data_IF_823518881574
#
_entry.id   IF_823518881574
#
_cell.length_a   1.000
_cell.length_b   1.000
_cell.length_c   1.000
_cell.angle_alpha   90.00
_cell.angle_beta   90.00
_cell.angle_gamma   90.00
#
_symmetry.space_group_name_H-M   'P 1'
#
loop_
_entity.id
_entity.type
_entity.pdbx_description
1 polymer ?
#
# COMPACT_ATOMS: atom_id res chain seq x y z
N UNK A 1 7.17 10.79 -2.98
CA UNK A 1 6.51 10.05 -3.52
C UNK A 1 5.33 10.09 -3.97
N UNK A 2 4.60 9.25 -5.07
CA UNK A 2 3.04 9.25 -5.77
C UNK A 2 2.34 8.11 -4.95
N UNK A 3 1.28 8.39 -4.42
CA UNK A 3 -0.07 7.72 -4.68
C UNK A 3 0.30 6.11 -5.31
N UNK A 4 1.17 5.18 -5.13
CA UNK A 4 0.88 3.96 -5.86
C UNK A 4 0.05 2.77 -5.74
N UNK A 5 -0.31 2.22 -6.50
CA UNK A 5 -1.09 1.00 -6.75
C UNK A 5 -0.40 -0.22 -7.38
N UNK A 6 -0.29 -1.43 -6.93
CA UNK A 6 0.51 -2.58 -7.42
C UNK A 6 -0.48 -3.67 -7.65
N UNK A 7 -0.43 -3.63 -8.92
CA UNK A 7 -1.10 -4.85 -9.36
C UNK A 7 -0.51 -6.08 -9.86
N UNK A 8 -0.90 -7.17 -9.43
CA UNK A 8 -0.17 -8.78 -9.41
C UNK A 8 -0.79 -9.58 -9.06
N UNK A 9 -0.60 -10.88 -10.29
CA UNK A 9 -1.12 -12.07 -9.84
C UNK A 9 -0.50 -12.85 -8.72
N UNK A 10 -1.38 -13.48 -8.24
CA UNK A 10 -0.85 -14.46 -7.01
C UNK A 10 1.06 -15.30 -6.89
N UNK A 11 1.24 -15.05 -6.31
CA UNK A 11 3.17 -15.61 -6.42
C UNK A 11 3.98 -14.73 -7.03
N UNK A 12 3.31 -13.67 -7.68
CA UNK A 12 4.55 -12.65 -8.61
C UNK A 12 5.46 -12.06 -7.78
N UNK A 13 5.69 -11.75 -6.33
CA UNK A 13 5.74 -10.89 -5.77
C UNK A 13 5.36 -9.86 -4.73
N UNK A 14 4.20 -9.84 -5.26
CA UNK A 14 3.51 -8.63 -4.49
C UNK A 14 3.98 -7.89 -3.23
N UNK A 15 3.67 -9.05 -2.56
CA UNK A 15 4.06 -8.45 -0.67
C UNK A 15 5.05 -8.12 -0.34
N UNK A 16 6.18 -9.14 -1.32
CA UNK A 16 7.50 -8.68 -1.45
C UNK A 16 8.58 -7.29 -2.00
N UNK A 17 7.68 -7.32 -3.34
CA UNK A 17 7.58 -5.60 -3.34
C UNK A 17 6.98 -4.22 -2.44
N UNK A 18 6.30 -4.88 -1.98
CA UNK A 18 5.21 -3.91 -1.20
C UNK A 18 6.15 -3.48 0.29
N UNK A 19 6.74 -4.80 0.46
CA UNK A 19 7.69 -4.32 2.19
C UNK A 19 9.11 -3.93 2.19
N UNK A 20 9.39 -4.01 0.55
CA UNK A 20 11.03 -2.92 0.59
C UNK A 20 10.54 -1.84 0.39
N UNK A 21 9.46 -1.52 -0.81
CA UNK A 21 8.61 -0.32 -1.08
C UNK A 21 8.35 0.56 0.62
N UNK A 22 8.36 -0.02 2.24
CA UNK A 22 7.96 0.79 2.62
C UNK A 22 8.95 0.99 3.40
N UNK A 23 10.16 -0.15 3.44
CA UNK A 23 11.35 -0.43 4.61
C UNK A 23 12.27 1.32 3.62
N UNK A 24 11.97 1.31 2.40
CA UNK A 24 12.89 2.49 1.84
C UNK A 24 12.18 3.76 1.86
N UNK A 25 10.85 3.67 1.61
CA UNK A 25 9.75 5.06 2.12
C UNK A 25 10.48 5.66 3.52
N UNK A 26 10.16 4.43 4.55
CA UNK A 26 10.66 4.45 6.32
C UNK A 26 11.82 4.88 6.40
N UNK A 27 12.77 4.18 5.72
CA UNK A 27 14.23 4.59 5.98
C UNK A 27 14.53 5.83 4.97
N UNK A 28 14.32 5.93 4.07
CA UNK A 28 14.50 7.28 3.24
C UNK A 28 15.82 6.82 2.02
N UNK A 29 15.76 7.20 1.11
CA UNK A 29 17.08 6.84 0.28
C UNK A 29 17.63 8.11 -0.93
N UNK A 30 18.06 7.54 -2.28
CA UNK A 30 18.64 8.56 -2.96
C UNK A 30 17.97 9.93 -3.16
N UNK A 31 16.23 9.18 -3.23
CA UNK A 31 15.75 10.36 -3.83
C UNK A 31 14.50 10.82 -2.56
N UNK A 32 15.02 10.70 -1.56
CA UNK A 32 14.20 11.50 -0.56
C UNK A 32 14.33 11.21 1.01
N UNK A 33 14.10 11.82 2.04
CA UNK A 33 14.32 11.66 3.40
C UNK A 33 13.08 10.55 3.59
N UNK A 34 13.16 9.67 4.88
CA UNK A 34 12.46 8.62 5.62
C UNK A 34 11.09 9.88 5.78
N UNK A 35 10.18 8.64 5.54
CA UNK A 35 8.67 8.98 5.63
C UNK A 35 8.42 8.47 7.13
N UNK A 36 6.98 8.77 7.73
CA UNK A 36 6.12 7.93 9.04
C UNK A 36 5.33 6.92 8.04
N UNK A 37 5.82 5.92 7.86
CA UNK A 37 4.66 4.77 7.35
C UNK A 37 4.16 3.90 8.21
N UNK A 38 2.49 4.16 8.25
CA UNK A 38 1.41 3.62 9.21
C UNK A 38 0.94 2.22 7.95
N UNK A 39 1.36 1.00 8.33
CA UNK A 39 1.08 -0.88 7.91
C UNK A 39 -0.23 -1.00 8.69
N UNK A 40 -0.94 -1.32 7.80
CA UNK A 40 -2.25 -2.52 8.57
C UNK A 40 -2.02 -3.66 7.59
N UNK A 41 -1.47 -4.68 8.83
CA UNK A 41 -0.85 -6.06 7.94
C UNK A 41 -2.26 -7.19 8.53
N UNK A 42 -3.03 -7.19 7.98
CA UNK A 42 -4.50 -8.37 8.45
C UNK A 42 -3.90 -9.26 8.48
N UNK A 43 -2.73 -9.75 7.59
CA UNK A 43 -2.60 -11.80 7.67
C UNK A 43 -1.20 -11.82 8.25
N UNK A 44 -0.64 -10.92 9.02
CA UNK A 44 0.58 -11.34 9.27
C UNK A 44 1.58 -11.48 8.26
N UNK A 45 1.82 -10.71 6.96
CA UNK A 45 2.31 -11.25 5.99
C UNK A 45 3.20 -10.27 5.72
N UNK A 46 3.35 -8.98 6.05
CA UNK A 46 3.92 -7.90 5.40
C UNK A 46 5.42 -7.54 6.56
N UNK A 47 4.94 -7.54 8.02
CA UNK A 47 5.57 -7.60 9.07
C UNK A 47 6.40 -8.94 9.45
N UNK A 48 5.41 -10.04 9.31
CA UNK A 48 5.61 -10.87 10.03
C UNK A 48 5.60 -11.47 11.03
N UNK A 49 4.85 -10.79 12.13
CA UNK A 49 4.63 -10.21 13.74
C UNK A 49 4.45 -11.64 14.24
N UNK A 50 5.45 -11.70 15.44
CA UNK A 50 5.43 -12.82 16.37
C UNK A 50 5.45 -11.93 17.66
N UNK A 51 4.69 -12.69 18.83
CA UNK A 51 4.76 -11.84 19.93
C UNK A 51 4.87 -10.30 19.93
N UNK A 52 3.95 -9.77 19.07
CA UNK A 52 3.78 -8.14 19.12
C UNK A 52 5.35 -7.57 18.02
N UNK A 53 6.34 -8.54 17.69
CA UNK A 53 7.28 -7.84 16.95
C UNK A 53 7.52 -8.25 15.72
N UNK A 54 8.02 -7.31 14.88
CA UNK A 54 8.25 -7.76 12.97
C UNK A 54 9.54 -8.56 13.05
N UNK A 55 9.02 -9.49 12.05
CA UNK A 55 10.42 -10.25 11.60
C UNK A 55 10.62 -9.71 10.52
N UNK A 56 10.10 -8.99 9.69
CA UNK A 56 10.59 -8.20 8.49
C UNK A 56 10.90 -7.08 8.60
N UNK A 57 12.00 -6.66 8.18
CA UNK A 57 12.29 -5.23 8.29
C UNK A 57 11.54 -4.55 7.41
N UNK A 58 10.88 -3.47 7.86
CA UNK A 58 9.90 -2.37 7.08
C UNK A 58 10.55 -0.65 7.73
N UNK A 59 11.49 -1.07 7.87
CA UNK A 59 12.06 0.52 8.23
C UNK A 59 11.61 1.39 9.54
N UNK A 60 12.65 1.92 10.40
CA UNK A 60 12.92 2.50 11.33
C UNK A 60 11.20 3.56 11.62
N UNK A 61 10.91 4.33 10.63
CA UNK A 61 9.53 5.12 10.76
C UNK A 61 8.17 4.27 10.45
N UNK A 62 8.23 3.18 10.54
CA UNK A 62 6.80 2.49 10.24
C UNK A 62 6.45 2.03 11.65
N UNK A 63 4.97 2.23 11.72
CA UNK A 63 4.14 1.52 12.52
C UNK A 63 3.06 0.76 12.30
N UNK A 64 3.00 -0.51 13.06
CA UNK A 64 2.52 -1.65 12.15
C UNK A 64 1.13 -2.01 13.11
N UNK A 65 -0.29 -1.95 12.66
CA UNK A 65 -1.34 -2.52 13.18
C UNK A 65 -1.31 -4.19 12.70
N UNK A 66 -0.62 -5.03 13.47
CA UNK A 66 -1.16 -6.26 12.81
C UNK A 66 -2.34 -7.03 13.00
N UNK A 67 -2.61 -8.26 12.44
CA UNK A 67 -3.78 -8.83 12.92
C UNK A 67 -5.49 -7.55 12.47
N UNK A 68 -5.34 -6.59 11.91
CA UNK A 68 -6.19 -5.39 12.54
C UNK A 68 -6.61 -6.06 11.00
N UNK A 69 -8.19 -5.75 11.21
CA UNK A 69 -9.10 -5.39 9.39
C UNK A 69 -8.76 -4.09 8.86
N UNK A 70 -8.35 -3.73 7.65
CA UNK A 70 -7.86 -3.20 7.07
C UNK A 70 -8.62 -1.65 6.85
N UNK A 71 -9.52 -1.29 6.40
CA UNK A 71 -10.38 -0.27 7.01
C UNK A 71 -10.43 0.27 8.33
N UNK A 72 -10.69 -0.59 9.38
CA UNK A 72 -10.28 -0.25 10.61
C UNK A 72 -9.08 0.25 10.98
N UNK A 73 -8.04 -0.32 10.52
CA UNK A 73 -6.43 -0.33 10.97
C UNK A 73 -6.19 1.43 10.33
N UNK A 74 -6.95 1.53 9.18
CA UNK A 74 -6.34 2.87 8.37
C UNK A 74 -6.76 4.11 9.21
N UNK A 75 -8.06 4.04 9.82
CA UNK A 75 -8.82 4.86 10.35
C UNK A 75 -8.29 5.27 11.95
N UNK A 76 -7.75 4.30 12.22
CA UNK A 76 -6.68 4.21 13.73
C UNK A 76 -5.36 4.61 13.62
N UNK A 77 -4.72 4.35 12.66
CA UNK A 77 -3.41 5.10 12.28
C UNK A 77 -3.22 6.58 12.11
N UNK A 78 -4.72 7.11 11.33
CA UNK A 78 -4.95 8.40 11.19
C UNK A 78 -4.95 9.41 12.36
N UNK A 79 -5.71 8.86 13.46
CA UNK A 79 -6.04 9.45 14.43
C UNK A 79 -4.75 9.32 15.28
N UNK A 80 -3.94 8.38 15.61
CA UNK A 80 -3.17 8.02 16.69
C UNK A 80 -1.66 8.68 16.03
N UNK A 81 -1.21 7.97 14.73
CA UNK A 81 0.23 7.94 14.72
C UNK A 81 0.47 9.07 13.58
N UNK A 82 -0.20 9.86 12.90
CA UNK A 82 -0.26 10.81 11.72
C UNK A 82 1.10 10.10 10.54
N UNK A 83 0.65 9.28 9.83
CA UNK A 83 1.17 8.93 8.98
C UNK A 83 1.39 9.92 8.03
N UNK A 84 2.48 9.73 7.14
CA UNK A 84 2.59 10.31 6.20
C UNK A 84 2.54 9.54 4.82
N UNK A 85 2.54 8.27 5.12
CA UNK A 85 1.99 7.45 3.93
C UNK A 85 1.02 6.64 5.18
N UNK A 86 0.21 5.28 4.28
CA UNK A 86 -0.26 4.58 4.25
C UNK A 86 -0.20 3.52 3.50
N UNK A 87 0.48 2.35 4.29
CA UNK A 87 0.43 0.74 3.22
C UNK A 87 -0.41 -0.13 3.65
N UNK A 88 -0.97 -0.49 2.27
CA UNK A 88 -1.75 -1.77 2.93
C UNK A 88 -1.92 -3.12 1.70
N UNK A 89 -2.31 -4.01 2.13
CA UNK A 89 -2.14 -5.52 1.09
C UNK A 89 -3.70 -5.54 0.80
N UNK A 90 -3.43 -6.25 -0.51
CA UNK A 90 -4.45 -6.70 -0.80
C UNK A 90 -6.20 -5.55 -0.62
N UNK A 91 -6.19 -4.62 -1.18
CA UNK A 91 -7.27 -4.31 -1.32
C UNK A 91 -8.71 -5.43 -2.10
N UNK A 92 -9.55 -5.13 -1.19
CA UNK A 92 -10.44 -5.91 -1.97
C UNK A 92 -12.17 -5.85 -1.55
N UNK A 93 -12.22 -4.65 -0.16
CA UNK A 93 -13.74 -4.17 0.16
C UNK A 93 -14.02 -3.04 -0.44
N UNK A 94 -14.89 -2.47 -0.25
CA UNK A 94 -16.18 -1.13 -0.55
C UNK A 94 -15.56 -0.42 1.38
N UNK A 95 -15.29 -1.19 1.84
CA UNK A 95 -14.77 -0.56 3.25
C UNK A 95 -13.08 -0.07 3.30
N UNK A 96 -12.23 -0.73 2.60
CA UNK A 96 -11.52 -0.50 2.20
C UNK A 96 -11.13 1.06 1.42
N UNK A 97 -11.81 0.85 0.34
CA UNK A 97 -12.09 2.23 -0.41
C UNK A 97 -12.45 3.64 0.01
N UNK A 98 -13.14 3.21 1.03
CA UNK A 98 -13.86 4.20 1.80
C UNK A 98 -13.06 4.77 2.69
N UNK A 99 -12.14 3.60 3.84
CA UNK A 99 -11.08 4.24 4.50
C UNK A 99 -9.87 4.81 3.50
N UNK A 100 -9.34 4.81 2.43
CA UNK A 100 -8.11 4.67 1.47
C UNK A 100 -8.92 6.50 1.11
N UNK A 101 -9.78 6.54 1.20
CA UNK A 101 -10.32 8.15 0.63
C UNK A 101 -10.73 9.14 1.74
N UNK A 102 -10.78 8.52 3.35
CA UNK A 102 -10.22 9.30 4.08
C UNK A 102 -8.74 9.63 4.44
N UNK A 103 -8.13 8.59 4.22
CA UNK A 103 -6.60 8.37 3.96
C UNK A 103 -5.85 9.89 3.53
N UNK A 104 -6.84 9.75 1.82
CA UNK A 104 -6.36 10.60 1.10
C UNK A 104 -6.81 12.11 1.37
N UNK A 105 -7.82 12.23 2.11
CA UNK A 105 -8.34 13.59 2.43
C UNK A 105 -7.30 13.86 3.66
N UNK A 106 -6.93 13.39 4.76
CA UNK A 106 -6.18 13.91 5.31
C UNK A 106 -4.74 14.07 4.83
N UNK A 107 -4.67 14.30 3.61
CA UNK A 107 -3.43 14.19 3.07
C UNK A 107 -2.01 13.17 3.07
N UNK A 108 -2.34 12.04 3.87
CA UNK A 108 -1.52 10.51 3.45
C UNK A 108 -1.37 10.13 1.90
N UNK A 109 -0.21 10.14 1.75
CA UNK A 109 -0.07 9.01 0.29
C UNK A 109 -0.41 7.44 1.08
N UNK A 110 -1.03 7.37 -0.15
CA UNK A 110 -1.15 5.83 -0.52
C UNK A 110 -0.11 4.94 -1.40
N UNK A 111 -0.33 3.43 -0.58
CA UNK A 111 0.72 2.33 -0.93
C UNK A 111 0.02 1.16 -1.04
N UNK A 112 -0.73 0.80 -1.79
CA UNK A 112 -1.37 -0.23 -1.77
C UNK A 112 -1.30 -1.38 -3.28
N UNK A 113 -1.91 -2.46 -2.47
CA UNK A 113 -1.80 -4.03 -3.64
C UNK A 113 -3.11 -4.48 -3.99
N UNK A 114 -3.06 -4.94 -5.34
CA UNK A 114 -4.32 -5.39 -5.72
C UNK A 114 -4.36 -6.92 -6.11
N UNK A 115 -5.46 -7.86 -5.92
CA UNK A 115 -4.80 -8.89 -7.19
C UNK A 115 -5.41 -8.43 -8.52
N UNK A 116 -4.51 -8.71 -9.44
CA UNK A 116 -5.02 -9.00 -10.73
C UNK A 116 -3.79 -9.03 -11.98
N UNK A 117 -4.11 -9.45 -13.13
CA UNK A 117 -3.01 -9.60 -14.28
C UNK A 117 -3.10 -8.62 -15.27
N UNK A 118 -3.62 -7.51 -14.80
CA UNK A 118 -3.32 -5.90 -15.68
C UNK A 118 -4.31 -4.92 -14.81
N UNK A 119 -4.47 -3.85 -15.63
CA UNK A 119 -5.02 -2.25 -15.15
C UNK A 119 -6.49 -2.37 -15.50
N UNK A 120 -6.73 -3.46 -16.51
CA UNK A 120 -8.38 -3.44 -16.45
C UNK A 120 -9.12 -4.41 -15.33
N UNK A 121 -8.14 -5.54 -14.90
CA UNK A 121 -8.62 -6.73 -14.09
C UNK A 121 -8.78 -5.65 -12.45
N UNK A 122 -7.71 -4.58 -12.73
CA UNK A 122 -7.86 -3.67 -11.10
C UNK A 122 -9.13 -3.14 -11.25
N UNK A 123 -9.57 -2.17 -12.60
CA UNK A 123 -10.46 -1.01 -12.70
C UNK A 123 -11.31 -2.45 -12.62
N UNK A 124 -12.04 -3.59 -13.07
CA UNK A 124 -13.04 -4.42 -12.40
C UNK A 124 -13.46 -4.05 -11.59
N UNK A 125 -12.61 -4.33 -10.19
CA UNK A 125 -12.58 -4.72 -8.95
C UNK A 125 -12.97 -3.01 -8.18
N UNK A 126 -12.29 -2.42 -8.56
CA UNK A 126 -11.87 -0.88 -7.54
C UNK A 126 -12.83 -0.07 -8.69
N UNK A 127 -13.28 -0.13 -9.79
CA UNK A 127 -13.34 0.79 -10.86
C UNK A 127 -11.99 1.80 -11.14
N UNK A 128 -12.46 2.00 -12.91
CA UNK A 128 -11.35 3.18 -13.11
C UNK A 128 -11.41 4.31 -12.15
N UNK A 129 -12.47 4.67 -12.49
CA UNK A 129 -12.77 6.33 -11.71
C UNK A 129 -11.88 6.42 -10.43
N UNK A 130 -12.24 5.41 -9.78
CA UNK A 130 -11.57 5.10 -8.14
C UNK A 130 -10.30 4.96 -8.32
N UNK A 131 -9.38 4.35 -9.02
CA UNK A 131 -8.05 4.09 -9.41
C UNK A 131 -7.99 5.36 -9.76
N UNK A 132 -7.92 6.18 -10.61
CA UNK A 132 -7.33 7.30 -11.22
C UNK A 132 -7.67 8.49 -10.23
N UNK A 133 -8.82 8.48 -9.57
CA UNK A 133 -8.97 9.89 -8.38
C UNK A 133 -7.53 9.32 -7.08
N UNK A 134 -7.23 8.21 -6.43
CA UNK A 134 -6.59 7.92 -5.45
C UNK A 134 -5.60 7.54 -5.77
N UNK A 135 -5.05 7.19 -6.80
CA UNK A 135 -3.43 7.02 -6.93
C UNK A 135 -2.90 7.34 -8.21
N UNK A 136 -1.76 8.44 -8.49
CA UNK A 136 -0.83 8.99 -9.36
C UNK A 136 -0.35 7.79 -10.66
N UNK A 137 0.07 6.80 -10.28
CA UNK A 137 0.90 5.54 -10.31
C UNK A 137 0.62 4.13 -10.09
N UNK A 138 0.16 3.11 -11.51
CA UNK A 138 0.06 1.90 -10.94
C UNK A 138 1.47 1.25 -11.89
N UNK A 139 1.23 -0.44 -10.77
CA UNK A 139 2.71 -0.87 -11.05
C UNK A 139 2.38 -2.36 -11.39
N UNK A 140 2.10 -2.75 -12.50
CA UNK A 140 2.01 -4.17 -13.05
C UNK A 140 3.28 -4.98 -12.64
N UNK A 141 3.04 -6.21 -12.09
CA UNK A 141 3.60 -6.64 -11.94
C UNK A 141 3.51 -8.49 -12.85
N UNK A 142 4.47 -8.35 -13.74
CA UNK A 142 4.25 -9.52 -14.96
C UNK A 142 5.23 -10.42 -14.84
N UNK A 143 5.78 -10.77 -13.72
CA UNK A 143 6.41 -12.07 -13.75
C UNK A 143 7.78 -11.34 -12.47
N UNK A 144 8.55 -12.59 -12.27
CA UNK A 144 9.86 -12.17 -11.04
C UNK A 144 10.85 -11.07 -11.64
N UNK A 145 10.22 -10.25 -11.13
CA UNK A 145 11.67 -9.00 -12.06
C UNK A 145 11.41 -8.32 -13.26
N UNK A 146 9.74 -8.62 -13.77
CA UNK A 146 9.43 -8.12 -14.95
C UNK A 146 8.18 -7.39 -14.00
N UNK A 147 8.83 -5.84 -14.51
CA UNK A 147 7.53 -4.67 -13.81
C UNK A 147 7.18 -3.96 -15.01
N UNK A 148 5.85 -3.69 -15.03
CA UNK A 148 5.54 -2.06 -15.86
C UNK A 148 4.89 -1.00 -14.88
N UNK A 149 5.38 0.13 -15.24
CA UNK A 149 5.04 1.36 -14.72
C UNK A 149 4.20 2.10 -15.27
N UNK A 150 3.16 2.87 -15.03
CA UNK A 150 2.45 3.60 -15.67
C UNK A 150 1.79 4.90 -14.50
N UNK A 151 1.97 5.74 -15.22
CA UNK A 151 1.34 7.19 -14.47
C UNK A 151 -0.18 7.19 -15.09
N UNK A 152 -0.81 7.49 -13.92
CA UNK A 152 -2.59 8.24 -14.06
C UNK A 152 -2.31 9.42 -14.65
N UNK A 153 -2.80 9.91 -15.53
CA UNK A 153 -3.03 11.49 -16.09
C UNK A 153 -4.23 11.07 -15.29
N UNK A 154 -4.26 12.36 -13.98
CA UNK A 154 -5.47 12.81 -14.12
C UNK A 154 -6.38 14.06 -15.30
N UNK A 155 -7.19 13.67 -15.26
CA UNK A 155 -8.04 14.71 -16.16
C UNK A 155 -8.24 16.14 -14.96
#
# INVERSE_FOLDING_TARGET
FQNTLIVSPPGFGKTTLLRDLIRQLSDGNAYGPGLRVGVVDERSELAGAYRGRPQNDLGMRTDVLDACPKALGMLLLLRSMSPQVIAVDELGEDADIRALHKAAACGCRLLATIHGTDEKDAARRLGIDEICRMFDRIVILKGRGLMECRCLEGD
#
